data_IF_661622144921
#
_entry.id   IF_661622144921
#
_cell.length_a   1.000
_cell.length_b   1.000
_cell.length_c   1.000
_cell.angle_alpha   90.00
_cell.angle_beta   90.00
_cell.angle_gamma   90.00
#
_symmetry.space_group_name_H-M   'P 1'
#
loop_
_entity.id
_entity.type
_entity.pdbx_description
1 polymer ?
#
# COMPACT_ATOMS: atom_id res chain seq x y z
N UNK A 1 33.70 -12.56 -2.82
CA UNK A 1 31.92 -11.90 -3.06
C UNK A 1 31.39 -12.10 -2.27
N UNK A 2 30.45 -10.96 -1.18
CA UNK A 2 29.52 -11.14 -0.65
C UNK A 2 28.36 -12.23 -1.23
N UNK A 3 27.93 -12.99 -0.64
CA UNK A 3 26.49 -13.53 -0.73
C UNK A 3 25.33 -13.10 -0.79
N UNK A 4 24.59 -12.22 -2.23
CA UNK A 4 23.46 -11.63 -2.36
C UNK A 4 22.16 -12.72 -1.31
N UNK A 5 21.50 -11.09 -0.92
CA UNK A 5 20.46 -11.44 -0.41
C UNK A 5 19.73 -12.39 -1.41
N UNK A 6 18.77 -12.88 -1.06
CA UNK A 6 17.19 -13.61 -1.77
C UNK A 6 15.91 -12.56 -2.00
N UNK A 7 15.79 -11.98 -2.61
CA UNK A 7 14.46 -11.47 -3.07
C UNK A 7 13.52 -11.80 -3.54
N UNK A 8 11.86 -11.93 -2.87
CA UNK A 8 11.02 -12.54 -3.59
C UNK A 8 9.88 -11.29 -3.65
N UNK A 9 9.14 -11.04 -4.84
CA UNK A 9 8.11 -9.65 -5.06
C UNK A 9 7.09 -10.70 -5.41
N UNK A 10 5.92 -10.90 -4.76
CA UNK A 10 4.71 -11.75 -4.49
C UNK A 10 3.88 -10.25 -4.80
N UNK A 11 3.10 -10.87 -6.06
CA UNK A 11 1.68 -10.26 -6.21
C UNK A 11 0.80 -11.00 -6.39
N UNK A 12 -0.34 -10.35 -5.42
CA UNK A 12 -1.91 -11.00 -5.33
C UNK A 12 -2.99 -9.84 -6.14
N UNK A 13 -3.84 -9.81 -5.49
CA UNK A 13 -4.85 -9.61 -6.31
C UNK A 13 -4.78 -7.65 -6.06
N UNK A 14 -4.17 -7.10 -7.21
CA UNK A 14 -3.75 -5.77 -7.29
C UNK A 14 -3.93 -5.13 -8.84
N UNK A 15 -3.38 -3.88 -9.08
CA UNK A 15 -3.47 -3.59 -10.24
C UNK A 15 -2.01 -3.56 -10.52
N UNK A 16 -0.93 -4.28 -10.34
CA UNK A 16 0.08 -4.32 -10.88
C UNK A 16 1.02 -2.74 -10.53
N UNK A 17 0.76 -1.91 -9.80
CA UNK A 17 1.16 -0.46 -9.58
C UNK A 17 2.04 -0.57 -8.49
N UNK A 18 2.30 -1.58 -7.69
CA UNK A 18 3.34 -1.43 -6.40
C UNK A 18 4.55 -2.23 -6.90
N UNK A 19 4.45 -3.52 -7.58
CA UNK A 19 5.33 -4.25 -8.30
C UNK A 19 6.43 -3.18 -9.25
N UNK A 20 5.49 -2.80 -10.33
CA UNK A 20 6.01 -2.29 -11.27
C UNK A 20 6.71 -0.78 -10.92
N UNK A 21 5.80 -0.19 -9.97
CA UNK A 21 7.11 0.98 -9.41
C UNK A 21 8.07 0.69 -9.29
N UNK A 22 8.81 -0.63 -8.43
CA UNK A 22 9.86 -0.97 -7.79
C UNK A 22 11.07 -0.91 -9.11
N UNK A 23 10.46 -1.62 -10.15
CA UNK A 23 11.15 -1.43 -11.61
C UNK A 23 11.24 0.22 -12.30
N UNK A 24 10.73 0.89 -11.74
CA UNK A 24 10.84 2.20 -12.18
C UNK A 24 11.78 3.14 -11.03
N UNK A 25 12.75 2.53 -10.36
CA UNK A 25 13.91 2.62 -9.77
C UNK A 25 15.09 2.89 -11.01
N UNK A 26 15.16 2.64 -12.42
CA UNK A 26 15.86 2.50 -13.20
C UNK A 26 17.56 2.41 -12.28
N UNK A 27 18.46 3.51 -12.76
CA UNK A 27 19.51 3.14 -12.15
C UNK A 27 19.42 2.41 -10.97
N UNK A 28 19.02 3.62 -10.05
CA UNK A 28 19.08 2.63 -8.32
C UNK A 28 18.43 1.24 -8.78
N UNK A 29 17.67 0.62 -9.47
CA UNK A 29 17.82 -1.02 -9.60
C UNK A 29 18.76 -1.40 -9.96
N UNK A 30 20.10 -1.08 -10.40
CA UNK A 30 21.12 -2.14 -10.34
C UNK A 30 21.97 -1.65 -8.79
N UNK A 31 22.00 -0.67 -8.09
CA UNK A 31 22.30 -0.56 -6.94
C UNK A 31 21.75 -1.63 -5.98
N UNK A 32 20.92 -1.79 -5.99
CA UNK A 32 19.88 -3.21 -5.27
C UNK A 32 20.55 -4.14 -5.82
N UNK A 33 20.52 -4.51 -7.13
CA UNK A 33 21.20 -6.01 -7.41
C UNK A 33 22.72 -5.97 -7.35
N UNK A 34 23.39 -5.20 -7.10
CA UNK A 34 24.69 -5.51 -6.32
C UNK A 34 24.24 -6.09 -4.96
N UNK A 35 23.58 -6.39 -3.90
CA UNK A 35 23.05 -6.76 -2.75
C UNK A 35 22.05 -8.28 -2.78
N UNK A 36 21.07 -8.04 -3.58
CA UNK A 36 19.93 -8.81 -3.97
C UNK A 36 20.05 -9.72 -5.24
N UNK A 37 19.52 -10.56 -4.88
CA UNK A 37 19.44 -11.53 -6.49
C UNK A 37 17.87 -11.70 -6.12
N UNK A 38 17.00 -11.26 -7.32
CA UNK A 38 15.79 -11.37 -6.95
C UNK A 38 15.16 -13.06 -8.04
N UNK A 39 15.28 -13.97 -6.81
CA UNK A 39 14.38 -15.03 -7.09
C UNK A 39 13.20 -15.66 -7.28
N UNK A 40 12.21 -14.45 -7.01
CA UNK A 40 10.42 -14.44 -7.37
C UNK A 40 10.18 -12.95 -8.18
N UNK A 41 9.77 -12.67 -8.78
CA UNK A 41 9.32 -11.58 -9.79
C UNK A 41 9.01 -11.68 -11.00
N UNK A 42 7.64 -12.45 -11.16
CA UNK A 42 6.83 -12.28 -12.12
C UNK A 42 6.72 -11.60 -13.42
N UNK A 43 7.40 -10.12 -12.64
CA UNK A 43 7.26 -9.25 -14.17
C UNK A 43 8.88 -9.12 -14.51
N UNK A 44 10.06 -9.48 -13.77
CA UNK A 44 11.31 -9.30 -14.38
C UNK A 44 12.04 -10.26 -14.40
N UNK A 45 11.55 -11.68 -13.86
CA UNK A 45 12.15 -13.07 -14.19
C UNK A 45 10.57 -13.97 -14.42
N UNK A 46 11.40 -14.70 -14.66
CA UNK A 46 11.10 -16.38 -14.85
C UNK A 46 11.75 -17.51 -13.85
N UNK A 47 12.24 -17.18 -13.37
CA UNK A 47 13.25 -17.90 -12.03
C UNK A 47 11.59 -18.18 -10.90
N UNK A 48 11.72 -19.21 -10.42
CA UNK A 48 10.70 -19.72 -9.55
C UNK A 48 11.49 -20.62 -8.72
N UNK A 49 12.74 -20.58 -7.88
CA UNK A 49 13.45 -21.32 -7.41
C UNK A 49 13.79 -21.03 -5.93
N UNK A 50 12.80 -20.01 -5.31
CA UNK A 50 13.21 -20.05 -3.83
C UNK A 50 11.95 -21.22 -3.29
N UNK A 51 13.57 -22.00 -2.57
CA UNK A 51 12.61 -22.68 -1.12
C UNK A 51 12.82 -21.27 0.10
N UNK A 52 13.27 -20.61 -0.30
CA UNK A 52 13.61 -19.70 0.47
C UNK A 52 13.80 -18.05 0.28
N UNK A 53 13.35 -17.38 1.04
CA UNK A 53 14.00 -15.50 0.50
C UNK A 53 14.53 -14.69 2.10
N UNK A 54 15.61 -14.15 1.98
CA UNK A 54 15.92 -13.31 3.11
C UNK A 54 14.82 -11.81 2.91
N UNK A 55 14.39 -11.66 2.08
CA UNK A 55 13.37 -10.65 1.88
C UNK A 55 12.28 -10.85 0.85
N UNK A 56 11.11 -10.84 1.32
CA UNK A 56 9.66 -11.01 0.29
C UNK A 56 9.05 -9.59 0.79
N UNK A 57 8.67 -9.42 -0.54
CA UNK A 57 8.08 -8.08 -0.84
C UNK A 57 6.59 -9.01 -1.75
N UNK A 58 5.27 -8.27 -0.56
CA UNK A 58 4.27 -9.11 -0.94
C UNK A 58 3.25 -7.83 -1.18
N UNK A 59 2.39 -7.53 -2.42
CA UNK A 59 1.57 -6.87 -2.91
C UNK A 59 0.39 -6.89 -2.73
N UNK A 60 -0.65 -6.36 -2.72
CA UNK A 60 -2.06 -6.56 -3.13
C UNK A 60 -2.98 -6.94 -1.81
N UNK A 61 -4.44 -7.57 -2.43
CA UNK A 61 -5.33 -8.22 -1.45
C UNK A 61 -5.30 -9.67 -1.68
N UNK A 62 -5.70 -9.95 -0.05
CA UNK A 62 -6.09 -11.96 -1.01
C UNK A 62 -7.30 -11.82 -0.81
N UNK A 63 -8.14 -11.73 -2.17
CA UNK A 63 -9.31 -11.87 -2.77
C UNK A 63 -9.35 -13.18 -3.65
N UNK A 64 -8.42 -14.30 -3.37
CA UNK A 64 -8.94 -15.57 -3.85
C UNK A 64 -8.34 -16.08 -3.04
N UNK A 65 -8.60 -17.74 -3.10
CA UNK A 65 -7.74 -19.14 -2.67
C UNK A 65 -6.20 -18.79 -3.18
N UNK A 66 -6.19 -18.43 -4.46
CA UNK A 66 -4.77 -18.52 -5.22
C UNK A 66 -3.88 -17.49 -4.36
N UNK A 67 -4.73 -16.19 -3.56
CA UNK A 67 -4.14 -14.82 -3.43
C UNK A 67 -3.50 -15.55 -1.46
N UNK A 68 -4.50 -16.25 -1.05
CA UNK A 68 -4.24 -17.05 0.38
C UNK A 68 -2.63 -17.39 0.56
N UNK A 69 -2.78 -18.52 -0.68
CA UNK A 69 -1.87 -19.98 -0.94
C UNK A 69 -0.60 -19.20 -1.16
N UNK A 70 -0.47 -18.50 -2.07
CA UNK A 70 0.74 -17.05 -2.29
C UNK A 70 1.01 -16.85 -1.07
N UNK A 71 0.39 -15.95 -0.19
CA UNK A 71 0.73 -15.53 0.86
C UNK A 71 1.47 -16.12 1.77
N UNK A 72 0.84 -16.93 2.13
CA UNK A 72 1.48 -18.54 3.30
C UNK A 72 2.75 -19.23 2.95
N UNK A 73 2.88 -18.99 1.46
CA UNK A 73 4.04 -19.64 0.64
C UNK A 73 5.27 -18.45 0.82
N UNK A 74 4.75 -17.16 0.75
CA UNK A 74 5.33 -16.02 1.24
C UNK A 74 6.35 -15.34 2.27
N UNK A 75 5.18 -16.03 3.19
CA UNK A 75 5.62 -15.91 4.56
C UNK A 75 6.19 -17.11 5.50
N UNK A 76 5.88 -17.98 5.05
CA UNK A 76 6.83 -19.69 5.36
C UNK A 76 8.24 -19.49 4.59
N UNK A 77 8.69 -18.77 3.81
CA UNK A 77 9.63 -19.00 3.08
C UNK A 77 10.25 -17.93 3.17
N UNK A 78 9.74 -16.68 3.93
CA UNK A 78 10.84 -15.59 4.22
C UNK A 78 11.23 -15.11 5.51
N UNK A 79 12.71 -14.75 5.91
CA UNK A 79 12.77 -14.55 7.17
C UNK A 79 12.21 -12.88 7.31
N UNK A 80 11.96 -11.88 6.35
CA UNK A 80 11.62 -10.47 6.36
C UNK A 80 10.51 -10.62 5.41
N UNK A 81 9.42 -10.15 6.08
CA UNK A 81 7.91 -9.89 5.33
C UNK A 81 7.49 -8.34 5.37
N UNK A 82 7.67 -7.94 4.29
CA UNK A 82 7.25 -6.81 4.18
C UNK A 82 6.21 -6.44 3.33
N UNK A 83 4.71 -5.85 4.12
CA UNK A 83 3.28 -5.76 3.03
C UNK A 83 3.81 -4.49 2.35
N UNK A 84 3.51 -4.46 0.73
CA UNK A 84 4.25 -3.45 -0.21
C UNK A 84 3.05 -2.72 -0.28
N UNK A 85 2.66 -1.47 -0.29
CA UNK A 85 1.12 -0.78 -0.97
C UNK A 85 0.05 -0.74 0.28
N UNK A 86 -1.02 0.09 -0.43
CA UNK A 86 -2.02 -0.14 0.35
C UNK A 86 -3.16 -1.16 0.21
N UNK A 87 -2.45 -1.75 -0.57
CA UNK A 87 -4.17 -2.81 -1.07
C UNK A 87 -3.28 -3.54 0.09
N UNK A 88 -1.60 -4.03 0.26
CA UNK A 88 -1.53 -4.89 1.73
C UNK A 88 -1.72 -4.56 2.77
N UNK A 89 -1.69 -3.29 3.04
CA UNK A 89 -1.48 -2.38 4.30
C UNK A 89 -2.90 -2.58 5.14
N UNK A 90 -4.08 -2.27 3.96
CA UNK A 90 -5.36 -1.63 4.68
C UNK A 90 -6.33 -1.93 3.31
N UNK A 91 -6.20 -2.54 2.46
CA UNK A 91 -6.86 -3.20 1.76
C UNK A 91 -7.36 -2.12 0.36
N UNK A 92 -7.49 -1.13 0.32
CA UNK A 92 -7.39 -0.24 -0.80
C UNK A 92 -8.77 0.04 -1.25
N UNK A 93 -8.84 0.11 -2.45
CA UNK A 93 -9.98 0.34 -3.34
C UNK A 93 -10.73 -0.89 -3.48
N UNK A 94 -9.89 -2.20 -3.81
CA UNK A 94 -10.39 -4.04 -3.67
C UNK A 94 -11.39 -3.86 -2.32
N UNK A 95 -10.59 -3.76 -1.29
CA UNK A 95 -11.35 -3.44 -0.08
C UNK A 95 -12.59 -2.56 -0.41
N UNK A 96 -12.64 -1.91 -0.51
CA UNK A 96 -13.81 -0.79 -0.08
C UNK A 96 -15.09 -0.91 -0.48
N UNK A 97 -15.01 -1.66 -1.30
CA UNK A 97 -16.85 -2.50 -2.15
C UNK A 97 -17.16 -3.10 -0.73
N UNK A 98 -18.42 -3.20 -0.45
CA UNK A 98 -18.99 -3.17 1.22
C UNK A 98 -19.73 -4.30 0.53
N UNK A 99 -20.09 -4.74 -0.80
CA UNK A 99 -21.16 -6.09 -1.24
C UNK A 99 -19.99 -7.10 -0.96
N UNK A 100 -21.44 -8.60 -0.51
CA UNK A 100 -20.86 -9.85 -0.54
C UNK A 100 -19.98 -10.41 -1.62
N UNK A 101 -18.94 -10.81 -1.90
CA UNK A 101 -18.49 -11.32 -3.00
C UNK A 101 -19.02 -12.22 -3.73
N UNK A 102 -20.24 -12.76 -3.43
CA UNK A 102 -21.47 -13.50 -4.40
C UNK A 102 -22.46 -12.37 -4.96
N UNK A 103 -22.57 -11.38 -4.26
CA UNK A 103 -23.65 -10.14 -5.17
C UNK A 103 -22.22 -9.61 -6.18
N UNK A 104 -20.95 -9.41 -5.82
CA UNK A 104 -20.06 -8.41 -6.97
C UNK A 104 -19.82 -9.98 -8.27
N UNK A 105 -19.65 -11.16 -7.92
CA UNK A 105 -19.72 -11.96 -8.67
C UNK A 105 -21.05 -12.32 -9.90
N UNK A 106 -22.50 -11.90 -9.34
CA UNK A 106 -23.46 -12.14 -9.68
C UNK A 106 -23.74 -10.81 -10.67
N UNK A 107 -23.27 -9.59 -10.26
CA UNK A 107 -23.51 -8.05 -10.93
C UNK A 107 -22.54 -8.66 -12.62
N UNK A 108 -21.26 -9.17 -11.98
CA UNK A 108 -20.43 -9.59 -13.38
C UNK A 108 -20.57 -10.80 -14.39
N UNK A 109 -20.71 -11.59 -13.93
CA UNK A 109 -20.55 -13.03 -14.36
C UNK A 109 -22.04 -13.64 -14.78
N UNK A 110 -23.19 -12.72 -13.45
CA UNK A 110 -24.71 -13.73 -13.54
C UNK A 110 -24.27 -14.90 -12.47
N UNK A 111 -25.46 -15.56 -12.62
CA UNK A 111 -25.61 -16.80 -11.60
C UNK A 111 -24.18 -17.94 -12.06
N UNK A 112 -23.01 -17.66 -12.77
CA UNK A 112 -22.27 -18.46 -13.44
C UNK A 112 -21.31 -18.61 -12.27
N UNK A 113 -21.51 -19.07 -10.96
CA UNK A 113 -21.06 -19.45 -9.39
C UNK A 113 -20.15 -18.65 -9.19
N UNK A 114 -18.80 -19.31 -8.28
CA UNK A 114 -17.38 -18.70 -8.35
C UNK A 114 -16.46 -19.63 -8.50
N UNK A 115 -16.33 -19.47 -10.04
CA UNK A 115 -15.16 -20.31 -10.86
C UNK A 115 -13.88 -20.24 -9.87
N UNK A 116 -13.12 -18.98 -9.76
CA UNK A 116 -12.25 -18.50 -9.17
C UNK A 116 -11.97 -18.57 -7.89
N UNK A 117 -12.77 -19.26 -7.08
CA UNK A 117 -12.69 -19.24 -5.43
C UNK A 117 -12.20 -18.06 -4.43
N UNK A 118 -13.32 -17.00 -5.41
CA UNK A 118 -13.18 -15.55 -4.95
C UNK A 118 -13.35 -15.47 -3.07
N UNK A 119 -13.26 -14.59 -2.74
CA UNK A 119 -13.19 -14.28 -1.15
C UNK A 119 -13.20 -12.81 -0.78
N UNK A 120 -13.68 -12.61 -0.19
CA UNK A 120 -14.16 -10.97 0.78
C UNK A 120 -12.72 -10.78 0.49
N UNK A 121 -12.38 -9.51 -0.21
CA UNK A 121 -10.88 -8.90 -0.30
C UNK A 121 -10.77 -8.14 0.80
N UNK A 122 -9.22 -8.79 1.64
CA UNK A 122 -8.45 -8.17 2.74
C UNK A 122 -7.14 -8.10 2.36
N UNK A 123 -6.49 -7.06 3.18
CA UNK A 123 -5.17 -6.86 3.57
C UNK A 123 -4.21 -8.19 4.02
N UNK A 124 -3.29 -7.90 3.51
CA UNK A 124 -2.16 -9.01 4.06
C UNK A 124 -1.88 -9.33 5.34
N UNK A 125 -1.96 -7.89 6.53
CA UNK A 125 -2.00 -7.84 7.36
C UNK A 125 -2.78 -8.47 8.37
N UNK A 126 -4.02 -9.07 8.08
CA UNK A 126 -4.99 -9.72 8.81
C UNK A 126 -4.64 -11.28 8.43
N UNK A 127 -3.66 -11.70 7.29
CA UNK A 127 -3.79 -13.21 7.30
C UNK A 127 -2.13 -13.18 7.84
N UNK A 128 -0.85 -12.75 7.83
CA UNK A 128 0.06 -13.23 8.31
C UNK A 128 0.83 -11.73 9.07
N UNK A 129 1.76 -12.24 9.62
CA UNK A 129 2.74 -11.35 10.37
C UNK A 129 3.23 -10.55 9.14
N UNK A 130 3.67 -9.58 9.47
CA UNK A 130 4.58 -8.76 8.40
C UNK A 130 5.41 -7.93 9.34
N UNK A 131 7.05 -7.68 8.96
CA UNK A 131 7.68 -7.33 9.95
C UNK A 131 8.02 -5.84 9.03
N UNK A 132 7.25 -5.67 8.01
CA UNK A 132 6.80 -3.61 8.00
C UNK A 132 6.17 -3.40 6.89
N UNK A 133 5.55 -2.46 6.94
CA UNK A 133 4.58 -2.29 6.06
C UNK A 133 5.15 -0.99 5.32
N UNK A 134 5.17 -0.65 3.78
CA UNK A 134 5.25 0.42 3.69
C UNK A 134 3.67 0.62 2.65
N UNK A 135 3.24 1.75 3.55
CA UNK A 135 1.74 2.36 2.53
C UNK A 135 1.83 2.94 1.33
N UNK A 136 1.31 3.35 0.27
CA UNK A 136 0.81 4.25 -0.89
C UNK A 136 0.01 3.20 -1.97
N UNK A 137 -0.61 4.51 -2.93
CA UNK A 137 -0.88 3.59 -3.81
C UNK A 137 -0.84 4.19 -5.06
N UNK A 138 0.46 4.08 -5.78
CA UNK A 138 1.58 3.61 -4.95
C UNK A 138 2.57 4.15 -4.37
N UNK A 139 3.37 3.85 -3.13
CA UNK A 139 4.51 4.09 -2.46
C UNK A 139 5.11 5.05 -3.16
N UNK A 140 5.87 5.97 -2.64
CA UNK A 140 7.59 6.67 -3.50
C UNK A 140 8.46 6.09 -3.44
N UNK A 141 8.99 5.26 -4.99
CA UNK A 141 9.46 4.10 -5.29
C UNK A 141 10.65 4.55 -4.01
N UNK A 142 11.61 5.80 -4.30
CA UNK A 142 12.82 6.01 -2.89
C UNK A 142 12.40 5.56 -1.54
N UNK A 143 11.11 5.41 -0.97
CA UNK A 143 10.85 4.42 -0.02
C UNK A 143 11.43 3.26 0.12
N UNK A 144 10.94 2.39 -1.00
CA UNK A 144 11.41 0.99 -1.08
C UNK A 144 13.12 0.61 -1.28
N UNK A 145 13.42 1.52 -1.96
CA UNK A 145 14.65 1.77 -2.32
C UNK A 145 15.24 1.73 -0.96
N UNK A 146 14.94 2.75 -0.13
CA UNK A 146 16.10 2.82 1.51
C UNK A 146 15.70 1.94 2.24
N UNK A 147 14.94 1.28 2.32
CA UNK A 147 13.81 -0.25 3.14
C UNK A 147 15.14 -0.96 2.55
N UNK A 148 15.30 -1.30 1.32
CA UNK A 148 16.07 -2.46 0.94
C UNK A 148 17.52 -2.27 1.71
N UNK A 149 17.62 -0.87 1.06
CA UNK A 149 19.17 -0.36 1.51
C UNK A 149 19.36 -0.74 2.70
N UNK A 150 18.73 -0.73 3.80
CA UNK A 150 18.92 -0.53 4.85
C UNK A 150 18.70 -1.98 5.30
N UNK A 151 18.05 -2.90 5.35
CA UNK A 151 17.92 -4.32 5.13
C UNK A 151 19.49 -4.97 4.97
N UNK A 152 19.74 -4.38 3.56
CA UNK A 152 21.16 -4.80 3.01
C UNK A 152 22.27 -4.74 4.05
N UNK A 153 22.43 -3.43 4.97
CA UNK A 153 23.56 -3.11 5.80
C UNK A 153 22.90 -3.49 6.91
N UNK A 154 22.08 -4.45 7.39
CA UNK A 154 21.78 -4.94 8.56
C UNK A 154 20.78 -4.03 9.33
N UNK A 155 20.42 -2.44 8.78
CA UNK A 155 20.05 -1.83 9.57
C UNK A 155 18.57 -1.67 9.55
N UNK A 156 17.58 -2.23 10.87
CA UNK A 156 16.28 -2.02 10.69
C UNK A 156 15.61 -0.76 9.98
N UNK A 157 14.80 -0.86 9.26
CA UNK A 157 13.83 0.18 8.48
C UNK A 157 12.84 1.21 9.57
N UNK A 158 13.26 2.34 9.24
CA UNK A 158 12.82 3.32 9.99
C UNK A 158 11.35 3.72 9.31
N UNK A 159 10.16 3.86 10.07
CA UNK A 159 8.99 3.86 9.71
C UNK A 159 8.26 5.25 9.87
N UNK A 160 7.86 5.94 9.14
CA UNK A 160 7.65 7.25 8.95
C UNK A 160 6.31 7.51 9.98
N UNK A 161 6.51 8.26 10.60
CA UNK A 161 5.08 8.16 11.31
C UNK A 161 4.35 9.64 11.81
N UNK A 162 4.51 10.85 11.08
CA UNK A 162 3.88 11.65 10.45
C UNK A 162 3.10 11.67 9.20
N UNK A 163 2.20 12.79 9.65
CA UNK A 163 0.92 13.16 8.42
C UNK A 163 1.55 13.95 7.32
N UNK A 164 0.69 13.79 6.12
CA UNK A 164 1.21 14.42 4.83
C UNK A 164 1.53 16.29 5.24
N UNK A 165 0.62 16.55 6.35
CA UNK A 165 0.72 17.66 6.36
C UNK A 165 2.12 18.09 6.90
N UNK A 166 3.09 17.18 7.55
CA UNK A 166 4.49 17.92 7.61
C UNK A 166 5.21 17.72 6.22
N UNK A 167 5.10 17.17 5.55
CA UNK A 167 5.76 17.32 4.12
C UNK A 167 5.08 18.84 3.60
N UNK A 168 3.67 18.95 3.50
CA UNK A 168 2.87 19.71 2.90
C UNK A 168 3.80 21.38 3.29
N UNK A 169 3.94 21.31 5.04
CA UNK A 169 5.18 22.44 5.80
C UNK A 169 6.48 22.73 5.18
N UNK A 170 7.58 21.64 5.19
CA UNK A 170 8.49 21.38 4.90
C UNK A 170 8.64 21.81 3.41
N UNK A 171 7.70 21.46 2.42
CA UNK A 171 7.63 22.10 0.73
C UNK A 171 6.96 23.61 0.27
N UNK A 172 6.65 23.86 1.58
CA UNK A 172 5.74 25.54 1.94
C UNK A 172 4.71 25.53 1.07
N UNK A 173 4.17 24.20 0.65
CA UNK A 173 2.44 24.28 -0.02
C UNK A 173 1.77 25.03 0.92
N UNK A 174 1.05 25.59 0.11
CA UNK A 174 -0.46 26.98 0.84
C UNK A 174 -1.16 25.32 0.61
N UNK A 175 -2.12 25.63 1.83
CA UNK A 175 -3.00 24.67 2.47
C UNK A 175 -4.18 24.89 1.90
N UNK A 176 -4.67 24.03 0.85
CA UNK A 176 -5.67 23.61 0.33
C UNK A 176 -6.79 23.27 0.65
N UNK A 177 -6.49 22.92 2.08
CA UNK A 177 -8.28 22.57 3.03
C UNK A 177 -8.39 24.11 3.33
N UNK A 178 -7.54 25.01 4.09
CA UNK A 178 -7.97 26.10 5.20
C UNK A 178 -7.88 27.53 4.03
N UNK A 179 -7.01 27.75 2.71
CA UNK A 179 -7.37 28.63 1.83
C UNK A 179 -8.00 28.00 0.57
N UNK A 180 -8.46 27.35 0.57
CA UNK A 180 -9.48 27.16 -0.80
C UNK A 180 -10.62 26.18 -0.65
N UNK A 181 -11.06 25.76 0.41
CA UNK A 181 -12.32 25.15 1.28
C UNK A 181 -11.64 23.30 0.53
N UNK A 182 -10.58 22.89 0.06
CA UNK A 182 -11.08 21.94 -0.44
C UNK A 182 -10.60 20.61 0.12
N UNK A 183 -11.36 19.80 0.19
CA UNK A 183 -11.72 18.48 0.77
C UNK A 183 -10.17 17.47 1.10
N UNK A 184 -9.47 17.57 1.70
CA UNK A 184 -8.28 17.18 2.58
C UNK A 184 -7.91 16.18 3.22
N UNK A 185 -7.45 14.92 3.19
CA UNK A 185 -7.49 13.77 4.29
C UNK A 185 -5.83 13.92 4.69
N UNK A 186 -4.97 15.01 4.42
CA UNK A 186 -3.98 15.27 4.61
C UNK A 186 -3.48 14.98 6.60
N UNK A 187 -4.57 15.36 6.96
CA UNK A 187 -3.69 15.71 8.22
C UNK A 187 -4.53 14.11 9.18
N UNK A 188 -5.09 13.30 8.63
CA UNK A 188 -4.89 12.21 9.05
C UNK A 188 -4.48 11.11 8.89
N UNK A 189 -3.55 11.39 7.65
CA UNK A 189 -2.64 10.44 6.15
C UNK A 189 -1.38 10.00 6.28
N UNK A 190 -0.82 8.53 6.26
CA UNK A 190 0.71 8.27 6.53
C UNK A 190 1.19 9.55 5.90
N UNK A 191 1.88 10.24 5.99
CA UNK A 191 3.43 10.80 4.84
C UNK A 191 4.24 10.10 4.41
N UNK A 192 5.51 10.19 3.40
CA UNK A 192 5.76 9.58 2.88
C UNK A 192 5.53 9.43 1.21
N UNK A 193 5.23 10.96 0.73
CA UNK A 193 4.53 11.01 -1.33
C UNK A 193 4.92 12.10 -1.13
N UNK A 194 5.91 13.17 -0.27
CA UNK A 194 6.40 14.23 -0.59
C UNK A 194 5.20 15.15 -1.10
N UNK A 195 4.00 14.90 -0.26
CA UNK A 195 2.79 15.94 -0.45
C UNK A 195 1.95 15.92 -1.98
N UNK A 196 2.56 15.10 -3.05
CA UNK A 196 2.48 15.15 -4.14
C UNK A 196 1.15 16.00 -5.01
N UNK A 197 -0.20 15.34 -4.31
CA UNK A 197 -1.64 15.81 -4.85
C UNK A 197 -1.79 17.84 -4.25
N UNK A 198 -0.98 17.91 -3.12
CA UNK A 198 -1.22 19.29 -2.72
C UNK A 198 -0.24 20.02 -3.50
N UNK A 199 1.24 19.56 -4.23
CA UNK A 199 2.01 20.37 -4.80
C UNK A 199 1.66 20.54 -6.40
N UNK A 200 0.34 19.77 -6.68
CA UNK A 200 -0.64 19.89 -7.87
C UNK A 200 -1.83 21.12 -7.42
N UNK A 201 -2.13 21.04 -6.67
CA UNK A 201 -3.13 21.57 -5.85
C UNK A 201 -4.32 21.04 -5.93
N UNK A 202 -4.24 19.89 -5.25
CA UNK A 202 -5.42 18.95 -4.66
C UNK A 202 -5.31 18.89 -3.35
N UNK A 203 -6.72 18.13 -2.74
CA UNK A 203 -6.74 18.00 -1.46
C UNK A 203 -6.02 16.38 -1.28
N UNK A 204 -5.16 16.09 -0.37
CA UNK A 204 -5.10 14.80 -0.02
C UNK A 204 -6.26 13.29 -0.40
N UNK A 205 -6.38 12.61 -0.95
CA UNK A 205 -7.00 11.48 -1.14
C UNK A 205 -7.17 10.18 0.02
N UNK A 206 -6.04 10.41 0.27
CA UNK A 206 -6.01 9.74 2.01
C UNK A 206 -5.28 7.81 1.40
N UNK A 207 -5.12 8.01 0.09
CA UNK A 207 -4.01 7.22 -0.52
C UNK A 207 -3.59 6.01 0.61
N UNK A 208 -3.03 6.26 0.97
CA UNK A 208 -1.40 5.50 1.90
C UNK A 208 -2.23 5.27 3.18
N UNK A 209 -3.55 5.54 3.40
CA UNK A 209 -3.92 5.10 4.70
C UNK A 209 -3.55 5.73 6.03
N UNK A 210 -4.39 5.32 7.37
CA UNK A 210 -4.20 6.32 8.63
C UNK A 210 -3.18 6.08 8.67
N UNK A 211 -2.44 7.16 9.53
CA UNK A 211 -1.20 7.25 10.73
C UNK A 211 -1.87 6.85 11.76
N UNK A 212 -1.34 5.54 12.30
CA UNK A 212 -1.44 5.43 13.88
C UNK A 212 -1.57 5.56 14.23
N UNK A 213 -2.20 6.56 15.49
CA UNK A 213 -2.09 6.87 16.80
C UNK A 213 -2.48 8.13 16.89
N UNK A 214 -2.32 9.19 17.84
CA UNK A 214 -3.36 10.45 17.95
C UNK A 214 -3.30 11.20 16.93
N UNK A 215 -4.24 10.54 15.67
CA UNK A 215 -4.78 11.32 14.74
C UNK A 215 -6.50 11.82 15.35
N UNK A 216 -7.06 12.65 14.78
CA UNK A 216 -8.47 12.94 15.13
C UNK A 216 -9.52 12.94 13.47
N UNK A 217 -10.08 11.33 13.39
CA UNK A 217 -10.57 11.45 12.02
C UNK A 217 -11.74 12.44 12.29
N UNK A 218 -12.43 12.30 12.97
CA UNK A 218 -13.78 12.81 13.81
C UNK A 218 -13.42 14.53 13.62
N UNK A 219 -12.08 14.98 14.10
CA UNK A 219 -12.36 16.23 13.71
C UNK A 219 -11.99 16.85 12.51
N UNK A 220 -11.42 15.60 11.71
CA UNK A 220 -11.13 16.17 10.03
C UNK A 220 -12.54 15.99 9.32
N UNK A 221 -13.75 15.06 9.93
CA UNK A 221 -15.21 15.31 9.64
C UNK A 221 -15.65 16.28 9.94
N UNK A 222 -15.84 16.59 10.83
CA UNK A 222 -16.56 18.07 10.91
C UNK A 222 -15.65 19.24 10.44
N UNK A 223 -14.52 19.45 10.16
CA UNK A 223 -13.83 19.82 9.34
C UNK A 223 -14.55 19.78 7.78
N UNK A 224 -14.72 18.72 7.46
CA UNK A 224 -15.12 18.55 5.95
C UNK A 224 -16.60 19.35 5.99
N UNK A 225 -17.49 19.07 7.06
CA UNK A 225 -18.69 19.27 6.91
C UNK A 225 -18.96 20.80 7.23
N UNK A 226 -18.21 21.97 8.10
CA UNK A 226 -18.31 22.89 8.31
C UNK A 226 -17.64 23.79 6.57
N UNK A 227 -17.16 23.09 5.52
CA UNK A 227 -16.73 23.84 4.51
C UNK A 227 -18.02 23.32 3.50
N UNK A 228 -19.06 22.79 4.05
CA UNK A 228 -20.66 22.46 3.50
C UNK A 228 -20.30 21.05 1.87
N UNK A 229 -19.19 20.45 2.55
CA UNK A 229 -19.07 18.93 1.67
C UNK A 229 -20.17 17.65 2.30
N UNK A 230 -20.79 17.14 1.25
CA UNK A 230 -21.95 16.11 1.73
C UNK A 230 -21.30 14.94 2.42
N UNK A 231 -22.35 14.09 3.71
CA UNK A 231 -22.03 13.03 4.52
C UNK A 231 -21.41 11.83 3.32
N UNK A 232 -22.12 11.73 2.49
CA UNK A 232 -21.77 10.18 1.76
C UNK A 232 -20.37 10.94 0.99
N UNK A 233 -19.98 11.61 0.60
CA UNK A 233 -18.78 12.17 -0.06
C UNK A 233 -17.49 11.76 0.85
N UNK A 234 -17.85 12.71 2.40
CA UNK A 234 -16.68 12.64 3.04
C UNK A 234 -16.22 11.15 3.26
N UNK A 235 -17.44 10.42 4.09
CA UNK A 235 -17.35 8.77 4.19
C UNK A 235 -16.70 8.19 2.97
N UNK A 236 -17.34 8.38 2.09
CA UNK A 236 -16.71 7.34 0.81
C UNK A 236 -15.14 8.39 0.65
N UNK A 237 -15.03 9.19 0.55
CA UNK A 237 -13.48 9.54 0.34
C UNK A 237 -12.56 8.85 1.58
N UNK A 238 -13.16 9.01 3.04
CA UNK A 238 -12.38 7.80 4.29
C UNK A 238 -12.54 6.64 3.84
N UNK A 239 -13.36 5.92 3.13
CA UNK A 239 -13.44 4.45 3.00
C UNK A 239 -12.61 4.03 1.65
N UNK A 240 -12.65 4.78 0.71
CA UNK A 240 -11.82 4.67 -0.63
C UNK A 240 -10.49 3.89 -0.56
N UNK A 241 -9.81 4.10 0.07
CA UNK A 241 -8.17 3.49 0.38
C UNK A 241 -7.76 2.61 1.75
N UNK A 242 -9.15 2.82 2.61
CA UNK A 242 -8.52 2.13 3.97
C UNK A 242 -9.86 1.81 4.67
N UNK A 243 -10.46 2.06 4.13
CA UNK A 243 -12.50 1.47 4.72
C UNK A 243 -12.51 2.18 5.87
N UNK A 244 -11.95 3.64 6.55
CA UNK A 244 -12.07 4.31 7.69
C UNK A 244 -13.48 4.44 7.92
N UNK A 245 -14.09 4.31 9.18
CA UNK A 245 -15.44 5.28 9.20
C UNK A 245 -14.57 6.66 10.10
N UNK A 246 -15.27 7.65 9.80
CA UNK A 246 -14.94 8.82 10.30
C UNK A 246 -15.42 9.01 12.34
#
# INVERSE_FOLDING_TARGET
MMDKLKLGVFELTDCGGCALNMLFLYEKLFDLLEFYEITEFHMATSLSEGNHYDVALVTGTVSTQRDLNLLKEARNHSEYLIALGTCATHGSVQASVELPIREKLKAVYGDDGNPMRALDSKPVVEYVAVDFALPGCPYDKNEVYQVLMDIAKGIEPVRKDYPVCLECKLNEYECVLVKKGLPCLGPITYGGCNAVCVRSGLGCIGCRGPLPGEVNPAGEYEILKELSYDDEYIVRKFKTFARWEP
#
